data_IF_221816698065
#
_entry.id   IF_221816698065
#
_cell.length_a   1.000
_cell.length_b   1.000
_cell.length_c   1.000
_cell.angle_alpha   90.00
_cell.angle_beta   90.00
_cell.angle_gamma   90.00
#
_symmetry.space_group_name_H-M   'P 1'
#
loop_
_entity.id
_entity.type
_entity.pdbx_description
1 polymer ?
#
# COMPACT_ATOMS: atom_id res chain seq x y z
N UNK A 1 27.36 20.44 -2.18
CA UNK A 1 27.19 20.24 -3.94
C UNK A 1 25.60 20.14 -3.82
N UNK A 2 25.10 21.37 -4.64
CA UNK A 2 23.54 21.68 -5.18
C UNK A 2 23.42 20.16 -6.17
N UNK A 3 22.34 19.57 -5.85
CA UNK A 3 21.61 18.41 -6.55
C UNK A 3 21.49 19.10 -7.94
N UNK A 4 22.04 18.47 -9.18
CA UNK A 4 21.74 19.04 -10.22
C UNK A 4 20.27 18.56 -11.02
N UNK A 5 19.21 19.34 -10.67
CA UNK A 5 17.92 18.67 -10.83
C UNK A 5 17.67 18.90 -12.51
N UNK A 6 17.32 17.81 -13.16
CA UNK A 6 17.11 17.42 -14.43
C UNK A 6 15.57 17.42 -14.69
N UNK A 7 14.87 18.37 -15.11
CA UNK A 7 13.84 18.70 -15.81
C UNK A 7 13.36 17.86 -17.53
N UNK A 8 12.23 17.00 -16.67
CA UNK A 8 11.31 16.24 -18.11
C UNK A 8 10.26 17.16 -18.60
N UNK A 9 9.91 16.96 -20.00
CA UNK A 9 8.98 17.50 -20.83
C UNK A 9 7.44 16.37 -20.95
N UNK A 10 6.90 16.36 -20.37
CA UNK A 10 5.66 15.93 -20.90
C UNK A 10 4.32 16.35 -21.37
N UNK A 11 3.33 15.94 -22.38
CA UNK A 11 2.32 16.87 -22.78
C UNK A 11 0.84 16.13 -22.13
N UNK A 12 0.29 16.90 -21.65
CA UNK A 12 -1.18 17.15 -20.52
C UNK A 12 -1.80 17.67 -21.66
N UNK A 13 -3.54 16.76 -21.73
CA UNK A 13 -4.46 17.22 -22.31
C UNK A 13 -4.67 18.98 -21.38
N UNK A 14 -4.82 19.73 -22.36
CA UNK A 14 -5.84 21.39 -22.18
C UNK A 14 -7.04 21.15 -21.29
N UNK A 15 -8.06 20.41 -21.00
CA UNK A 15 -8.85 20.50 -20.63
C UNK A 15 -8.58 20.15 -18.66
N UNK A 16 -7.59 18.73 -18.72
CA UNK A 16 -6.81 18.62 -17.27
C UNK A 16 -6.39 19.82 -16.53
N UNK A 17 -5.24 20.48 -17.55
CA UNK A 17 -4.64 22.01 -16.48
C UNK A 17 -5.68 23.01 -16.41
N UNK A 18 -6.97 22.77 -17.57
CA UNK A 18 -7.90 23.93 -16.50
C UNK A 18 -8.50 23.00 -15.47
N UNK A 19 -8.75 22.04 -15.25
CA UNK A 19 -9.32 21.38 -14.25
C UNK A 19 -8.74 21.72 -13.03
N UNK A 20 -7.23 21.42 -12.64
CA UNK A 20 -6.11 21.86 -12.03
C UNK A 20 -6.26 23.36 -12.04
N UNK A 21 -6.25 23.77 -13.00
CA UNK A 21 -6.21 25.41 -12.64
C UNK A 21 -6.92 26.14 -11.76
N UNK A 22 -8.81 25.33 -12.00
CA UNK A 22 -9.75 25.86 -11.10
C UNK A 22 -9.42 25.20 -10.01
N UNK A 23 -9.34 24.27 -9.32
CA UNK A 23 -8.82 23.13 -8.60
C UNK A 23 -7.94 24.54 -7.18
N UNK A 24 -7.18 25.16 -8.03
CA UNK A 24 -6.08 25.85 -6.65
C UNK A 24 -6.49 27.26 -6.32
N UNK A 25 -7.96 27.38 -6.93
CA UNK A 25 -8.72 28.45 -6.87
C UNK A 25 -9.69 27.54 -5.49
N UNK A 26 -9.68 26.67 -5.57
CA UNK A 26 -10.55 25.78 -4.12
C UNK A 26 -10.02 26.33 -2.62
N UNK A 27 -10.82 26.62 -1.53
CA UNK A 27 -10.28 26.52 -0.19
C UNK A 27 -9.38 25.78 0.55
N UNK A 28 -9.68 24.41 -0.16
CA UNK A 28 -8.71 23.06 0.50
C UNK A 28 -7.45 23.17 -0.38
N UNK A 29 -7.27 23.40 -1.88
CA UNK A 29 -5.61 23.55 -1.36
C UNK A 29 -5.20 24.97 -1.57
N UNK A 30 -5.66 26.26 -1.39
CA UNK A 30 -5.13 27.45 -0.72
C UNK A 30 -4.43 26.73 0.33
N UNK A 31 -5.44 26.33 1.53
CA UNK A 31 -4.96 25.64 2.32
C UNK A 31 -3.74 24.92 2.82
N UNK A 32 -3.34 24.26 1.80
CA UNK A 32 -2.74 23.12 1.98
C UNK A 32 -1.08 24.03 0.85
N UNK A 33 -1.28 24.88 0.81
CA UNK A 33 -0.13 25.87 0.66
C UNK A 33 0.01 25.55 -1.01
N UNK A 34 -0.91 25.20 -1.97
CA UNK A 34 -0.58 24.78 -3.72
C UNK A 34 -0.46 26.27 -4.20
N UNK A 35 0.77 26.80 -5.00
CA UNK A 35 0.29 28.05 -5.66
C UNK A 35 0.25 28.10 -7.22
N UNK A 36 0.08 26.30 -7.67
CA UNK A 36 0.48 26.76 -9.19
C UNK A 36 0.70 25.20 -9.75
N UNK A 37 0.06 24.46 -10.71
CA UNK A 37 -0.15 23.50 -11.55
C UNK A 37 0.85 22.94 -11.50
N UNK A 38 2.03 23.30 -11.54
CA UNK A 38 3.19 22.46 -11.37
C UNK A 38 3.45 21.95 -10.33
N UNK A 39 3.27 22.40 -9.39
CA UNK A 39 3.31 22.18 -7.48
C UNK A 39 2.39 21.34 -7.17
N UNK A 40 1.21 21.27 -8.16
CA UNK A 40 0.10 20.53 -7.83
C UNK A 40 0.17 19.11 -8.68
N UNK A 41 0.82 19.32 -9.58
CA UNK A 41 0.89 18.06 -10.47
C UNK A 41 2.36 17.05 -10.05
N UNK A 42 3.35 17.84 -9.58
CA UNK A 42 4.60 17.28 -8.82
C UNK A 42 3.85 16.20 -7.17
N UNK A 43 3.27 16.87 -6.73
CA UNK A 43 2.73 16.46 -5.42
C UNK A 43 1.59 15.19 -6.06
N UNK A 44 0.64 15.19 -6.71
CA UNK A 44 -0.35 14.27 -7.00
C UNK A 44 0.60 13.11 -7.95
N UNK A 45 1.72 13.27 -8.53
CA UNK A 45 2.37 12.14 -9.79
C UNK A 45 3.35 11.60 -8.45
N UNK A 46 4.14 12.29 -7.56
CA UNK A 46 4.79 11.58 -6.38
C UNK A 46 3.67 10.76 -5.14
N UNK A 47 2.48 11.36 -5.25
CA UNK A 47 1.44 10.10 -4.32
C UNK A 47 0.93 9.37 -5.17
N UNK A 48 1.27 9.49 -6.18
CA UNK A 48 0.71 8.11 -7.23
C UNK A 48 1.65 7.57 -7.42
N UNK A 49 2.76 7.85 -7.37
CA UNK A 49 4.29 6.93 -7.90
C UNK A 49 4.12 6.12 -6.70
N UNK A 50 4.35 6.79 -5.32
CA UNK A 50 4.44 6.34 -4.06
C UNK A 50 3.59 5.23 -3.92
N UNK A 51 2.22 5.39 -4.33
CA UNK A 51 1.17 4.19 -4.46
C UNK A 51 1.26 3.46 -5.19
N UNK A 52 1.77 3.22 -6.38
CA UNK A 52 2.23 2.25 -7.84
C UNK A 52 3.78 1.75 -6.87
N UNK A 53 4.32 2.07 -6.44
CA UNK A 53 5.55 1.97 -5.74
C UNK A 53 5.51 0.62 -4.42
N UNK A 54 3.96 1.17 -3.64
CA UNK A 54 4.24 0.68 -2.44
C UNK A 54 3.91 -0.75 -2.88
N UNK A 55 4.76 -1.73 -2.30
CA UNK A 55 4.26 -3.04 -1.85
C UNK A 55 2.94 -3.03 -1.32
N UNK A 56 1.79 -4.17 -2.38
CA UNK A 56 0.33 -4.13 -1.86
C UNK A 56 0.49 -4.63 -0.30
N UNK A 57 1.58 -5.47 0.11
CA UNK A 57 1.94 -6.06 0.79
C UNK A 57 3.03 -5.61 2.15
N UNK A 58 2.97 -5.43 3.00
CA UNK A 58 4.27 -5.17 4.22
C UNK A 58 3.82 -5.98 5.43
N UNK A 59 4.74 -6.46 5.77
CA UNK A 59 4.40 -7.42 6.92
C UNK A 59 4.95 -6.10 8.10
N UNK A 60 4.40 -6.09 9.03
CA UNK A 60 4.55 -5.27 10.26
C UNK A 60 4.93 -6.07 11.32
N UNK A 61 4.29 -6.91 12.03
CA UNK A 61 4.80 -7.47 13.22
C UNK A 61 4.26 -9.10 13.12
N UNK A 62 4.90 -9.57 13.92
CA UNK A 62 4.28 -11.36 14.21
C UNK A 62 4.62 -11.99 15.95
N UNK A 63 3.46 -12.53 15.78
CA UNK A 63 3.31 -12.91 17.04
C UNK A 63 2.85 -14.67 16.99
N UNK A 64 2.86 -15.06 18.39
CA UNK A 64 2.50 -16.82 19.06
C UNK A 64 1.59 -17.45 17.75
N UNK A 65 0.44 -16.46 17.94
CA UNK A 65 -0.74 -16.87 17.06
C UNK A 65 -1.75 -16.09 15.70
N UNK A 66 -0.30 -15.21 15.30
CA UNK A 66 -1.01 -14.25 13.91
C UNK A 66 0.44 -13.40 13.78
N UNK A 67 0.09 -13.54 12.57
CA UNK A 67 0.98 -12.48 11.61
C UNK A 67 0.53 -10.99 11.28
N UNK A 68 0.69 -9.80 11.42
CA UNK A 68 0.07 -8.01 11.24
C UNK A 68 0.25 -7.91 9.91
N UNK A 69 -0.38 -8.13 8.93
CA UNK A 69 0.13 -7.87 7.20
C UNK A 69 -0.84 -6.06 6.89
N UNK A 70 0.25 -5.47 6.43
CA UNK A 70 -0.63 -3.99 6.01
C UNK A 70 -1.02 -4.32 4.91
N UNK A 71 -2.23 -4.49 4.12
CA UNK A 71 -2.61 -4.39 2.47
C UNK A 71 -3.12 -2.64 2.20
N UNK A 72 -2.19 -2.54 1.61
CA UNK A 72 -1.89 -1.07 0.77
C UNK A 72 -3.41 -1.11 0.14
N UNK A 73 -3.67 -1.90 -0.74
CA UNK A 73 -4.64 -1.71 -1.26
C UNK A 73 -6.09 -1.69 -0.78
N UNK A 74 -6.91 -1.84 0.29
CA UNK A 74 -7.41 -2.17 1.30
C UNK A 74 -7.99 -1.22 2.37
N UNK A 75 -9.13 -0.34 1.54
CA UNK A 75 -8.74 1.57 2.50
C UNK A 75 -8.22 2.71 1.99
N UNK A 76 -8.46 3.56 2.46
CA UNK A 76 -7.48 4.92 1.83
C UNK A 76 -6.04 5.19 2.44
N UNK A 77 -6.37 4.43 3.54
CA UNK A 77 -4.59 4.62 4.09
C UNK A 77 -4.01 3.12 3.85
N UNK A 78 -4.46 2.21 3.16
CA UNK A 78 -4.30 0.89 3.82
C UNK A 78 -5.00 0.21 5.17
N UNK A 79 -5.07 -0.72 5.32
CA UNK A 79 -5.60 -2.08 5.79
C UNK A 79 -4.53 -2.64 6.82
N UNK A 80 -4.52 -2.39 7.90
CA UNK A 80 -3.72 -3.96 8.98
C UNK A 80 -4.68 -4.99 8.98
N UNK A 81 -4.10 -6.16 8.83
CA UNK A 81 -4.68 -7.50 8.72
C UNK A 81 -4.14 -8.72 9.97
N UNK A 82 -4.68 -9.10 10.77
CA UNK A 82 -4.37 -10.47 11.38
C UNK A 82 -4.53 -11.81 10.31
N UNK A 83 -3.36 -12.37 10.09
CA UNK A 83 -3.52 -13.93 9.70
C UNK A 83 -3.40 -14.68 10.96
N UNK A 84 -4.59 -15.47 11.30
CA UNK A 84 -4.40 -16.21 12.21
C UNK A 84 -4.11 -17.40 12.37
N UNK A 85 -2.86 -18.09 12.81
CA UNK A 85 -2.37 -19.77 12.59
C UNK A 85 -2.38 -20.12 14.04
N UNK A 86 -3.30 -21.40 14.60
CA UNK A 86 -3.39 -22.31 15.94
C UNK A 86 -3.22 -23.41 15.05
N UNK A 87 -2.14 -24.07 16.54
CA UNK A 87 -2.18 -25.48 16.36
C UNK A 87 -3.20 -26.49 15.57
N UNK A 88 -3.41 -27.52 15.14
CA UNK A 88 -4.41 -27.76 14.28
C UNK A 88 -5.68 -27.40 13.83
N UNK A 89 -5.71 -26.31 13.31
CA UNK A 89 -6.61 -25.44 12.15
C UNK A 89 -6.05 -24.36 11.28
N UNK A 90 -6.51 -24.47 10.22
CA UNK A 90 -5.98 -24.05 9.06
C UNK A 90 -5.39 -22.59 9.49
N UNK A 91 -4.49 -22.31 8.43
CA UNK A 91 -4.77 -19.84 9.31
C UNK A 91 -5.70 -19.86 8.48
N UNK A 92 -5.82 -18.64 9.04
CA UNK A 92 -7.37 -17.89 9.08
C UNK A 92 -6.95 -16.82 8.75
N UNK A 93 -7.59 -15.92 7.60
CA UNK A 93 -7.45 -14.56 7.70
C UNK A 93 -8.53 -13.62 8.05
N UNK A 94 -8.75 -12.61 9.12
CA UNK A 94 -9.33 -12.09 9.67
C UNK A 94 -10.23 -10.72 8.85
N UNK A 95 -9.92 -10.86 7.79
CA UNK A 95 -10.36 -9.82 6.50
C UNK A 95 -11.22 -10.48 5.65
N UNK A 96 -11.00 -11.58 5.17
CA UNK A 96 -11.29 -12.41 4.06
C UNK A 96 -12.48 -13.67 4.53
N UNK A 97 -11.85 -13.97 6.00
CA UNK A 97 -12.77 -15.00 6.65
C UNK A 97 -12.39 -16.02 5.61
N UNK A 98 -11.42 -16.24 5.58
CA UNK A 98 -11.25 -17.48 4.32
C UNK A 98 -9.72 -17.98 4.69
N UNK A 99 -9.06 -19.08 4.67
CA UNK A 99 -8.03 -19.72 4.50
C UNK A 99 -7.19 -20.43 3.43
N UNK A 100 -7.79 -19.82 2.67
CA UNK A 100 -7.37 -19.35 0.84
C UNK A 100 -7.70 -18.22 0.23
N UNK A 101 -6.56 -17.16 0.75
CA UNK A 101 -6.03 -15.65 -0.14
C UNK A 101 -4.77 -15.10 0.08
N UNK A 102 -4.88 -14.15 -0.41
CA UNK A 102 -4.08 -13.30 -0.97
C UNK A 102 -3.10 -12.96 0.14
N UNK A 103 -3.95 -12.50 1.50
CA UNK A 103 -3.04 -12.65 2.48
C UNK A 103 -2.35 -13.48 3.33
N UNK A 104 -2.92 -14.51 3.10
CA UNK A 104 -2.39 -16.00 3.40
C UNK A 104 -1.03 -16.20 2.76
N UNK A 105 -1.45 -16.27 1.68
CA UNK A 105 -0.44 -16.53 0.53
C UNK A 105 0.75 -15.56 0.94
N UNK A 106 0.29 -14.68 0.95
CA UNK A 106 1.63 -13.31 1.36
C UNK A 106 2.19 -13.58 2.89
N UNK A 107 1.22 -13.88 3.89
CA UNK A 107 2.12 -14.53 5.20
C UNK A 107 3.16 -16.17 4.78
N UNK A 108 2.88 -16.75 3.52
CA UNK A 108 3.46 -18.03 3.48
C UNK A 108 4.63 -17.14 2.67
N UNK A 109 5.05 -16.31 2.08
CA UNK A 109 6.15 -15.70 1.24
C UNK A 109 7.11 -15.27 2.29
N UNK A 110 6.57 -14.35 3.44
CA UNK A 110 7.21 -14.12 4.83
C UNK A 110 8.39 -15.30 5.77
N UNK A 111 9.77 -14.90 5.06
CA UNK A 111 10.36 -16.09 5.23
C UNK A 111 10.51 -16.94 7.25
N UNK A 112 10.15 -16.07 7.86
CA UNK A 112 10.06 -16.41 9.45
C UNK A 112 8.75 -16.65 9.71
N UNK A 113 7.41 -16.27 8.95
CA UNK A 113 6.39 -16.41 9.27
C UNK A 113 6.08 -18.66 8.56
N UNK A 114 6.98 -18.61 7.30
CA UNK A 114 6.68 -19.94 6.82
C UNK A 114 7.18 -20.71 7.67
N UNK A 115 8.47 -20.20 8.72
CA UNK A 115 9.36 -21.69 9.20
C UNK A 115 8.22 -21.58 10.47
N UNK A 116 8.03 -20.76 11.11
CA UNK A 116 6.97 -21.31 12.32
C UNK A 116 5.77 -21.98 11.73
N UNK A 117 4.98 -21.79 10.09
CA UNK A 117 4.19 -22.61 10.04
C UNK A 117 4.41 -24.35 9.65
N UNK A 118 5.45 -23.82 9.13
CA UNK A 118 6.52 -25.61 8.87
C UNK A 118 6.44 -26.04 10.52
N UNK A 119 7.09 -25.29 11.33
CA UNK A 119 7.41 -25.73 12.39
C UNK A 119 5.55 -26.56 13.27
N UNK A 120 4.63 -25.89 13.33
CA UNK A 120 3.38 -25.98 13.54
C UNK A 120 2.70 -27.30 12.79
N UNK A 121 3.81 -27.73 11.70
CA UNK A 121 2.88 -28.77 10.97
C UNK A 121 1.93 -28.08 9.45
N UNK A 122 1.92 -26.66 9.20
CA UNK A 122 0.94 -26.27 8.37
C UNK A 122 1.57 -26.53 6.39
N UNK A 123 0.72 -26.60 5.85
CA UNK A 123 1.43 -26.49 4.71
C UNK A 123 0.96 -25.26 3.69
N UNK A 124 1.77 -25.15 2.58
CA UNK A 124 1.32 -23.65 1.86
C UNK A 124 0.07 -23.63 1.55
N UNK A 125 -0.99 -22.60 1.12
CA UNK A 125 -2.17 -22.93 0.06
C UNK A 125 -1.43 -23.28 -1.26
N UNK A 126 -2.67 -24.02 -1.90
CA UNK A 126 -2.68 -24.62 -3.55
C UNK A 126 -2.70 -23.57 -4.13
#
# INVERSE_FOLDING_TARGET
MAKNTSWGNVRVRQDLIDRMTKALHTAELQREGFTNVAQLTDNIIRKALASLEAKRFEHINMYEDHVKILDNHIGRQGRIISVYYKENMDPICEYCEDSDCVHIQYAWEIGAVRDILKQHGFKPPS
#
